data_IF_442446912986
#
_entry.id   IF_442446912986
#
_cell.length_a   1.000
_cell.length_b   1.000
_cell.length_c   1.000
_cell.angle_alpha   90.00
_cell.angle_beta   90.00
_cell.angle_gamma   90.00
#
_symmetry.space_group_name_H-M   'P 1'
#
loop_
_entity.id
_entity.type
_entity.pdbx_description
1 polymer ?
#
# COMPACT_ATOMS: atom_id res chain seq x y z
N UNK A 1 0.40 -0.51 25.16
CA UNK A 1 1.45 1.22 24.39
C UNK A 1 1.98 1.26 25.98
N UNK A 2 3.42 0.62 25.86
CA UNK A 2 4.37 0.42 27.08
C UNK A 2 5.05 1.44 27.32
N UNK A 3 5.20 2.75 26.68
CA UNK A 3 5.98 3.86 26.81
C UNK A 3 7.19 3.70 25.81
N UNK A 4 7.29 2.33 25.12
CA UNK A 4 8.82 2.76 24.47
C UNK A 4 8.51 4.24 23.44
N UNK A 5 10.15 4.02 23.06
CA UNK A 5 10.42 5.62 22.24
C UNK A 5 11.11 5.08 21.54
N UNK A 6 10.46 5.64 19.60
CA UNK A 6 11.48 4.62 18.63
C UNK A 6 12.40 6.01 18.29
N UNK A 7 13.55 5.43 17.89
CA UNK A 7 15.03 6.07 17.78
C UNK A 7 14.70 5.96 16.37
N UNK A 8 14.87 7.11 15.33
CA UNK A 8 14.96 6.86 14.00
C UNK A 8 17.00 7.08 14.13
N UNK A 9 17.36 6.75 13.30
CA UNK A 9 19.06 7.03 13.33
C UNK A 9 19.42 7.11 11.80
N UNK A 10 19.21 8.59 10.79
CA UNK A 10 19.31 8.51 9.44
C UNK A 10 20.66 8.08 9.06
N UNK A 11 21.91 8.17 9.96
CA UNK A 11 23.30 8.30 9.51
C UNK A 11 23.47 6.88 9.40
N UNK A 12 22.45 5.61 10.03
CA UNK A 12 22.77 4.31 9.83
C UNK A 12 22.07 3.82 8.32
N UNK A 13 22.33 3.25 7.37
CA UNK A 13 22.29 2.98 6.56
C UNK A 13 22.24 1.77 6.07
N UNK A 14 21.04 0.60 6.17
CA UNK A 14 21.34 -0.64 5.84
C UNK A 14 20.46 -1.46 4.66
N UNK A 15 21.31 -1.40 3.74
CA UNK A 15 20.53 -1.96 2.50
C UNK A 15 20.09 -3.57 2.71
N UNK A 16 18.83 -3.08 1.63
CA UNK A 16 17.92 -3.98 1.04
C UNK A 16 17.61 -4.57 -0.25
N UNK A 17 17.57 -6.17 -0.35
CA UNK A 17 16.87 -6.41 -1.15
C UNK A 17 15.83 -6.59 -2.11
N UNK A 18 15.55 -6.09 -2.80
CA UNK A 18 13.45 -6.22 -3.45
C UNK A 18 13.66 -6.91 -4.08
N UNK A 19 12.29 -8.15 -3.76
CA UNK A 19 12.13 -9.32 -4.78
C UNK A 19 12.45 -8.62 -6.27
N UNK A 20 13.31 -9.70 -6.65
CA UNK A 20 13.54 -9.48 -8.24
C UNK A 20 12.85 -10.29 -9.25
N UNK A 21 11.89 -11.44 -8.35
CA UNK A 21 10.43 -12.11 -8.78
C UNK A 21 9.09 -11.46 -8.76
N UNK A 22 8.11 -11.35 -9.72
CA UNK A 22 6.56 -11.12 -9.27
C UNK A 22 6.07 -11.63 -8.32
N UNK A 23 6.27 -12.78 -8.37
CA UNK A 23 5.61 -13.64 -7.67
C UNK A 23 6.15 -13.55 -5.57
N UNK A 24 7.66 -13.31 -5.59
CA UNK A 24 8.43 -12.63 -4.77
C UNK A 24 7.58 -11.36 -4.13
N UNK A 25 7.43 -10.74 -4.87
CA UNK A 25 6.31 -9.37 -5.10
C UNK A 25 5.06 -8.97 -4.14
N UNK A 26 4.68 -10.48 -4.75
CA UNK A 26 2.78 -10.36 -4.68
C UNK A 26 2.64 -11.33 -3.13
N UNK A 27 3.69 -11.88 -2.89
CA UNK A 27 3.93 -12.39 -1.58
C UNK A 27 4.04 -11.58 -0.66
N UNK A 28 5.55 -10.44 -0.51
CA UNK A 28 5.70 -9.41 0.10
C UNK A 28 4.32 -8.31 0.21
N UNK A 29 3.89 -8.05 -0.80
CA UNK A 29 2.53 -6.90 -0.60
C UNK A 29 1.33 -7.91 -0.05
N UNK A 30 1.24 -9.03 -0.26
CA UNK A 30 0.04 -9.34 0.79
C UNK A 30 0.32 -9.78 2.06
N UNK A 31 1.32 -10.28 2.46
CA UNK A 31 1.76 -10.05 4.01
C UNK A 31 1.81 -8.69 4.45
N UNK A 32 1.92 -7.75 3.67
CA UNK A 32 2.02 -6.57 4.56
C UNK A 32 0.43 -5.69 4.27
N UNK A 33 -0.72 -6.29 3.39
CA UNK A 33 -1.59 -5.89 3.39
C UNK A 33 -2.33 -6.80 4.34
N UNK A 34 -2.00 -7.97 4.33
CA UNK A 34 -2.81 -8.70 5.48
C UNK A 34 -2.26 -8.13 7.25
N UNK A 35 -1.23 -8.18 7.18
CA UNK A 35 -0.88 -7.72 8.20
C UNK A 35 -1.20 -6.33 8.64
N UNK A 36 -1.40 -5.45 8.22
CA UNK A 36 -1.45 -4.07 8.46
C UNK A 36 -2.90 -3.85 8.88
N UNK A 37 -4.19 -4.72 8.08
CA UNK A 37 -5.60 -5.15 8.37
C UNK A 37 -5.54 -5.25 10.15
N UNK A 38 -4.87 -7.00 10.41
CA UNK A 38 -4.62 -7.51 11.57
C UNK A 38 -4.56 -6.87 12.38
N UNK A 39 -3.54 -5.98 12.36
CA UNK A 39 -2.74 -4.64 13.16
C UNK A 39 -4.20 -3.57 13.38
N UNK A 40 -5.01 -3.39 12.20
CA UNK A 40 -6.18 -2.45 12.86
C UNK A 40 -7.06 -2.96 13.44
N UNK A 41 -7.36 -4.01 13.13
CA UNK A 41 -8.73 -4.73 13.62
C UNK A 41 -8.38 -4.87 15.26
N UNK A 42 -6.86 -5.36 15.64
CA UNK A 42 -6.20 -5.89 17.04
C UNK A 42 -6.35 -4.22 17.86
N UNK A 43 -5.65 -3.27 16.80
CA UNK A 43 -4.89 -2.21 17.89
C UNK A 43 -5.47 -0.69 17.52
N UNK A 44 -6.28 -0.47 16.39
CA UNK A 44 -6.67 0.71 16.33
C UNK A 44 -7.75 1.32 17.05
N UNK A 45 -9.19 0.56 17.45
CA UNK A 45 -9.65 0.79 18.90
C UNK A 45 -9.17 1.39 19.98
N UNK A 46 -8.29 0.73 20.08
CA UNK A 46 -7.48 1.11 21.55
C UNK A 46 -6.46 2.84 21.41
N UNK A 47 -6.12 2.48 20.01
CA UNK A 47 -5.31 3.72 20.04
C UNK A 47 -6.43 5.33 19.69
N UNK A 48 -7.74 4.50 18.98
CA UNK A 48 -8.52 6.31 18.74
C UNK A 48 -9.05 6.44 20.07
N UNK A 49 -9.51 5.67 20.99
CA UNK A 49 -10.02 5.97 22.11
C UNK A 49 -8.88 6.48 23.55
N UNK A 50 -7.72 6.14 23.04
CA UNK A 50 -6.81 6.64 24.01
C UNK A 50 -6.45 8.61 24.57
N UNK A 51 -6.89 9.38 25.42
CA UNK A 51 -6.84 10.90 25.77
C UNK A 51 -5.14 11.05 25.57
N UNK A 52 -4.23 9.78 25.78
CA UNK A 52 -2.90 10.35 26.06
C UNK A 52 -2.05 10.34 24.64
N UNK A 53 -2.68 9.85 23.54
CA UNK A 53 -2.13 10.09 22.15
C UNK A 53 -2.68 11.25 21.67
N UNK A 54 -1.82 12.40 20.47
CA UNK A 54 -2.16 13.22 19.87
C UNK A 54 -2.64 12.71 18.95
N UNK A 55 -3.93 13.78 18.03
CA UNK A 55 -4.98 13.45 17.27
C UNK A 55 -4.70 13.47 16.15
N UNK A 56 -2.84 13.94 15.83
CA UNK A 56 -2.22 13.66 14.25
C UNK A 56 -1.96 12.36 14.47
N UNK A 57 -1.09 11.57 15.60
CA UNK A 57 -0.47 10.10 15.75
C UNK A 57 -1.85 9.24 16.05
N UNK A 58 -2.92 9.46 15.88
CA UNK A 58 -4.35 8.63 15.97
C UNK A 58 -4.37 9.04 14.33
N UNK A 59 -4.57 10.12 13.47
CA UNK A 59 -4.91 10.18 11.97
C UNK A 59 -4.33 9.26 11.38
N UNK A 60 -2.45 9.55 11.99
CA UNK A 60 -1.48 8.51 11.30
C UNK A 60 -1.59 7.02 11.11
N UNK A 61 -1.84 7.23 12.65
CA UNK A 61 -2.13 5.36 12.77
C UNK A 61 -3.63 5.18 12.06
N UNK A 62 -4.35 5.59 11.88
CA UNK A 62 -5.98 5.25 11.13
C UNK A 62 -5.48 4.88 9.20
N UNK A 63 -4.83 5.62 9.28
CA UNK A 63 -4.31 6.02 7.66
C UNK A 63 -3.39 5.01 7.25
N UNK A 64 -2.26 4.95 8.12
CA UNK A 64 -1.42 3.70 7.83
C UNK A 64 -1.72 2.51 7.90
N UNK A 65 -2.84 1.99 9.06
CA UNK A 65 -3.51 0.80 9.35
C UNK A 65 -4.53 0.23 8.18
N UNK A 66 -4.89 1.63 7.70
CA UNK A 66 -6.52 1.28 7.22
C UNK A 66 -6.09 1.25 5.42
N UNK A 67 -4.99 1.47 5.27
CA UNK A 67 -4.40 2.43 3.81
C UNK A 67 -4.95 1.05 2.63
N UNK A 68 -4.93 -0.40 2.88
CA UNK A 68 -4.74 -1.41 1.81
C UNK A 68 -6.50 -1.74 1.86
N UNK A 69 -7.33 -0.86 2.77
CA UNK A 69 -8.33 -0.90 2.12
C UNK A 69 -9.22 -0.43 0.47
N UNK A 70 -8.08 0.39 0.22
CA UNK A 70 -8.50 0.97 -0.77
C UNK A 70 -8.39 -0.21 -2.35
N UNK A 71 -7.49 -1.40 -1.67
CA UNK A 71 -7.63 -2.46 -2.83
C UNK A 71 -8.56 -3.25 -3.21
N UNK A 72 -9.51 -3.40 -2.25
CA UNK A 72 -11.07 -4.05 -2.01
C UNK A 72 -12.12 -2.66 -2.81
N UNK A 73 -11.98 -1.39 -2.28
CA UNK A 73 -12.22 -0.62 -3.10
C UNK A 73 -12.72 -0.17 -4.33
N UNK A 74 -11.13 -0.56 -4.61
CA UNK A 74 -10.88 -0.38 -6.07
C UNK A 74 -11.47 -1.53 -7.39
N UNK A 75 -11.52 -2.87 -6.58
CA UNK A 75 -11.78 -3.71 -7.29
C UNK A 75 -13.35 -3.80 -7.44
N UNK A 76 -14.14 -3.64 -6.36
CA UNK A 76 -15.53 -3.26 -6.45
C UNK A 76 -15.70 -2.53 -7.08
N UNK A 77 -15.21 -1.08 -7.34
CA UNK A 77 -15.59 -0.06 -8.75
C UNK A 77 -15.38 -0.11 -9.90
N UNK A 78 -13.80 -0.97 -10.06
CA UNK A 78 -13.72 -1.57 -11.23
C UNK A 78 -14.58 -2.51 -12.12
N UNK A 79 -15.27 -3.48 -10.93
CA UNK A 79 -16.21 -4.62 -11.65
C UNK A 79 -18.07 -3.99 -11.86
N UNK A 80 -17.88 -3.03 -10.87
CA UNK A 80 -19.77 -2.06 -11.23
C UNK A 80 -19.32 -1.31 -11.81
N UNK A 81 -18.68 -0.51 -12.44
CA UNK A 81 -18.67 -0.06 -13.86
C UNK A 81 -18.96 0.20 -15.42
N UNK A 82 -18.13 -1.56 -15.63
CA UNK A 82 -19.62 -1.79 -16.69
C UNK A 82 -20.88 -2.09 -15.98
N UNK A 83 -21.31 -2.50 -15.00
CA UNK A 83 -22.73 -2.76 -15.04
C UNK A 83 -23.94 -1.35 -14.55
N UNK A 84 -22.86 -0.81 -14.17
CA UNK A 84 -23.22 1.25 -14.11
C UNK A 84 -23.73 1.85 -15.24
N UNK A 85 -22.77 1.45 -16.26
CA UNK A 85 -22.89 2.06 -18.02
C UNK A 85 -23.97 1.06 -18.64
N UNK A 86 -23.75 -0.19 -18.40
CA UNK A 86 -24.71 -0.74 -18.83
C UNK A 86 -26.38 -0.67 -18.34
N UNK A 87 -26.59 -0.12 -16.95
CA UNK A 87 -27.64 0.23 -16.76
C UNK A 87 -28.29 1.78 -16.66
N UNK A 88 -29.52 2.33 -17.23
CA UNK A 88 -29.87 3.48 -17.84
C UNK A 88 -29.90 4.64 -16.40
N UNK A 89 -28.73 4.72 -15.17
CA UNK A 89 -28.18 5.08 -14.45
C UNK A 89 -27.15 6.20 -14.79
N UNK A 90 -27.35 7.01 -14.57
CA UNK A 90 -27.59 9.12 -14.83
C UNK A 90 -25.90 8.86 -15.17
N UNK A 91 -25.65 9.00 -16.51
CA UNK A 91 -24.31 9.37 -16.85
C UNK A 91 -22.93 10.24 -15.68
N UNK A 92 -24.01 11.02 -15.12
CA UNK A 92 -23.02 11.82 -14.01
C UNK A 92 -22.63 11.72 -12.99
N UNK A 93 -23.17 10.11 -12.26
CA UNK A 93 -22.92 9.60 -10.82
C UNK A 93 -21.89 8.58 -11.63
N UNK A 94 -22.24 8.22 -12.92
CA UNK A 94 -21.00 7.67 -13.16
C UNK A 94 -19.76 7.84 -13.57
N UNK A 95 -19.75 9.20 -13.88
CA UNK A 95 -18.29 9.54 -14.25
C UNK A 95 -17.78 10.27 -13.86
N UNK A 96 -18.52 10.42 -11.99
CA UNK A 96 -17.83 10.98 -11.15
C UNK A 96 -17.06 9.98 -9.94
N UNK A 97 -17.86 8.53 -10.21
CA UNK A 97 -16.97 7.62 -9.35
C UNK A 97 -15.43 7.30 -10.00
N UNK A 98 -15.03 7.18 -10.97
CA UNK A 98 -14.05 7.06 -11.62
C UNK A 98 -12.66 7.98 -11.20
N UNK A 99 -13.25 9.61 -11.07
CA UNK A 99 -12.79 10.51 -10.72
C UNK A 99 -12.08 10.39 -9.44
N UNK A 100 -12.96 10.28 -8.28
CA UNK A 100 -12.82 10.10 -6.82
C UNK A 100 -12.51 8.60 -6.42
N UNK A 101 -12.30 7.77 -7.10
CA UNK A 101 -11.08 6.33 -6.90
C UNK A 101 -9.71 7.27 -7.39
N UNK A 102 -9.83 7.56 -8.97
CA UNK A 102 -8.31 8.48 -8.86
C UNK A 102 -7.84 9.03 -7.84
N UNK A 103 -8.88 10.18 -7.81
CA UNK A 103 -8.22 11.17 -6.68
C UNK A 103 -7.85 10.64 -5.20
N UNK A 104 -8.51 9.81 -4.97
CA UNK A 104 -8.06 9.17 -3.72
C UNK A 104 -6.84 7.82 -3.76
N UNK A 105 -6.75 7.11 -4.65
CA UNK A 105 -5.51 6.41 -4.90
C UNK A 105 -4.72 7.07 -5.04
N UNK A 106 -4.29 8.48 -6.37
CA UNK A 106 -3.37 9.23 -6.38
C UNK A 106 -2.99 10.10 -4.75
N UNK A 107 -3.92 10.23 -4.50
CA UNK A 107 -3.35 11.32 -2.98
C UNK A 107 -3.07 10.00 -1.77
N UNK A 108 -3.13 9.11 -1.59
CA UNK A 108 -2.76 7.95 -0.75
C UNK A 108 -1.60 7.48 -1.01
N UNK A 109 -0.73 7.76 -1.81
CA UNK A 109 -0.06 6.92 -2.45
C UNK A 109 1.09 7.65 -3.44
N UNK A 110 0.69 7.63 -4.30
CA UNK A 110 1.42 8.35 -5.21
C UNK A 110 1.54 9.30 -5.32
N UNK A 111 0.63 10.60 -4.91
CA UNK A 111 0.79 12.20 -4.51
C UNK A 111 1.58 12.12 -3.46
N UNK A 112 1.26 11.04 -2.28
CA UNK A 112 1.97 11.76 -1.12
C UNK A 112 3.60 11.04 -1.96
N UNK A 113 4.31 10.35 -2.39
CA UNK A 113 5.57 10.12 -3.23
C UNK A 113 5.82 11.23 -3.64
N UNK A 114 5.10 11.62 -4.92
CA UNK A 114 5.26 13.23 -5.43
C UNK A 114 5.43 14.53 -4.45
N UNK A 115 4.85 14.27 -3.45
CA UNK A 115 5.04 15.71 -2.63
C UNK A 115 6.56 15.55 -2.02
N UNK A 116 6.78 14.07 -1.74
CA UNK A 116 7.81 13.66 -0.46
C UNK A 116 9.43 13.96 -1.91
N UNK A 117 9.24 13.37 -2.86
CA UNK A 117 9.86 14.18 -3.84
C UNK A 117 9.82 15.39 -4.40
N UNK A 118 9.05 16.22 -3.99
CA UNK A 118 8.95 17.88 -4.34
C UNK A 118 9.87 18.33 -2.96
N UNK A 119 9.97 17.75 -2.59
CA UNK A 119 10.17 18.74 -0.94
C UNK A 119 11.75 18.21 -0.50
N UNK A 120 12.09 16.64 -0.88
CA UNK A 120 13.24 16.14 -0.95
C UNK A 120 14.84 17.60 -2.30
N UNK A 121 15.57 17.27 -1.46
CA UNK A 121 16.68 18.26 -2.24
C UNK A 121 17.43 16.63 -2.58
N UNK A 122 16.57 15.93 -3.71
CA UNK A 122 17.07 15.13 -4.42
C UNK A 122 17.57 15.48 -5.83
N UNK A 123 18.96 15.05 -6.13
CA UNK A 123 19.49 15.37 -7.35
C UNK A 123 18.36 14.67 -8.69
N UNK A 124 17.78 13.59 -8.52
CA UNK A 124 17.17 12.52 -9.37
C UNK A 124 15.84 12.49 -9.64
N UNK A 125 15.00 13.65 -9.14
CA UNK A 125 13.84 14.02 -9.37
C UNK A 125 13.08 13.82 -10.56
N UNK A 126 13.79 14.10 -11.48
CA UNK A 126 13.37 13.71 -13.07
C UNK A 126 12.89 11.99 -13.03
N UNK A 127 13.76 11.36 -12.64
CA UNK A 127 14.46 9.88 -12.68
C UNK A 127 12.96 9.21 -11.77
N UNK A 128 12.61 10.00 -10.91
CA UNK A 128 11.92 9.45 -10.29
C UNK A 128 10.31 9.75 -10.03
N UNK A 129 10.51 10.80 -10.71
CA UNK A 129 9.31 11.03 -11.21
C UNK A 129 8.48 10.51 -12.51
N UNK A 130 9.48 10.02 -13.38
CA UNK A 130 9.13 9.08 -14.69
C UNK A 130 8.85 7.68 -14.09
N UNK A 131 9.62 7.36 -12.64
CA UNK A 131 8.92 5.81 -12.50
C UNK A 131 7.79 5.51 -12.33
N UNK A 132 6.90 7.34 -11.72
CA UNK A 132 5.36 6.99 -11.32
C UNK A 132 4.80 6.18 -12.08
N UNK A 133 4.17 6.66 -13.22
CA UNK A 133 3.52 5.62 -14.17
C UNK A 133 3.68 3.29 -13.91
N UNK A 134 5.03 3.60 -13.98
CA UNK A 134 5.22 2.23 -13.61
C UNK A 134 4.38 1.47 -12.57
N UNK A 135 4.71 2.55 -11.31
CA UNK A 135 4.27 2.37 -9.53
C UNK A 135 2.46 2.46 -9.77
N UNK A 136 2.30 3.02 -10.51
CA UNK A 136 0.78 3.20 -10.83
C UNK A 136 0.29 1.61 -11.57
N UNK A 137 0.75 1.03 -12.72
CA UNK A 137 0.48 -0.19 -13.04
C UNK A 137 0.63 -1.34 -12.40
N UNK A 138 1.79 -0.87 -11.67
CA UNK A 138 2.32 -2.33 -10.51
C UNK A 138 1.62 -2.24 -9.52
N UNK A 139 0.86 -1.06 -9.03
CA UNK A 139 -0.18 -0.91 -7.86
C UNK A 139 -1.67 -1.72 -7.98
N UNK A 140 -1.93 -1.78 -9.12
CA UNK A 140 -2.83 -1.99 -10.22
C UNK A 140 -2.89 -3.49 -10.42
N UNK A 141 -2.01 -3.57 -10.67
CA UNK A 141 -1.77 -5.14 -10.51
C UNK A 141 -1.67 -6.27 -9.59
N UNK A 142 -1.46 -5.63 -8.20
CA UNK A 142 -1.77 -5.66 -7.19
C UNK A 142 -2.94 -5.85 -6.40
N UNK A 143 -4.08 -5.29 -6.83
CA UNK A 143 -5.37 -4.97 -6.64
C UNK A 143 -5.57 -6.56 -6.30
N UNK A 144 -6.10 -7.05 -6.80
CA UNK A 144 -6.56 -8.62 -6.77
C UNK A 144 -5.93 -9.44 -5.62
N UNK A 145 -4.47 -9.07 -5.90
CA UNK A 145 -3.65 -9.79 -4.51
C UNK A 145 -4.23 -9.68 -3.22
N UNK A 146 -4.31 -8.32 -2.97
CA UNK A 146 -4.06 -6.92 -2.02
C UNK A 146 -5.86 -6.95 -0.88
N UNK A 147 -6.46 -7.29 -2.45
CA UNK A 147 -7.84 -7.80 -2.25
C UNK A 147 -8.27 -8.77 -1.12
N UNK A 148 -7.60 -10.11 -1.97
CA UNK A 148 -7.41 -10.93 -0.83
C UNK A 148 -6.95 -11.41 0.27
N UNK A 149 -5.69 -10.23 0.25
CA UNK A 149 -5.08 -10.33 1.67
C UNK A 149 -5.96 -9.33 2.62
N UNK A 150 -6.45 -8.27 2.39
CA UNK A 150 -7.86 -7.31 3.52
C UNK A 150 -8.98 -8.34 3.47
N UNK A 151 -9.82 -9.26 2.97
CA UNK A 151 -10.38 -10.44 3.02
C UNK A 151 -10.07 -11.51 4.10
N UNK A 152 -8.45 -11.77 3.97
CA UNK A 152 -8.15 -12.91 4.64
C UNK A 152 -8.15 -12.51 5.96
N UNK A 153 -7.52 -11.33 6.13
CA UNK A 153 -7.20 -10.32 7.48
C UNK A 153 -8.78 -10.20 8.06
N UNK A 154 -9.50 -10.03 7.42
CA UNK A 154 -11.10 -9.57 7.81
C UNK A 154 -11.58 -11.01 8.80
N UNK A 155 -11.61 -11.98 7.92
CA UNK A 155 -12.18 -13.49 8.10
C UNK A 155 -11.12 -14.32 9.29
N UNK A 156 -10.10 -13.48 9.50
CA UNK A 156 -9.29 -14.43 10.39
C UNK A 156 -8.71 -15.51 9.72
N UNK A 157 -8.20 -15.83 8.54
CA UNK A 157 -8.10 -16.80 8.38
C UNK A 157 -6.53 -16.78 8.46
N UNK A 158 -5.85 -17.89 8.92
CA UNK A 158 -4.47 -18.09 9.15
C UNK A 158 -3.69 -18.77 7.89
N UNK A 159 -2.59 -17.88 7.51
CA UNK A 159 -1.78 -18.41 6.50
C UNK A 159 -0.06 -18.55 7.03
N UNK A 160 0.51 -19.35 6.76
CA UNK A 160 1.84 -19.88 6.71
C UNK A 160 2.56 -18.42 6.41
N UNK A 161 3.53 -18.28 6.96
CA UNK A 161 5.14 -17.38 7.16
C UNK A 161 5.86 -17.80 5.94
N UNK A 162 5.49 -17.23 4.57
CA UNK A 162 6.62 -17.37 3.69
C UNK A 162 7.26 -16.70 3.26
N UNK A 163 9.16 -16.80 3.62
CA UNK A 163 9.55 -15.52 3.60
C UNK A 163 9.54 -15.34 1.77
N UNK A 164 10.01 -13.94 1.36
CA UNK A 164 10.40 -13.53 0.28
C UNK A 164 12.01 -13.77 -0.04
N UNK A 165 12.06 -14.83 -1.01
CA UNK A 165 13.42 -15.51 -1.48
C UNK A 165 14.57 -13.55 -1.57
N UNK A 166 15.85 -14.27 -0.86
CA UNK A 166 16.71 -13.18 -1.08
C UNK A 166 17.69 -13.83 -1.59
N UNK A 167 18.79 -13.40 -2.58
CA UNK A 167 19.24 -14.36 -3.78
C UNK A 167 20.54 -13.49 -3.37
N UNK A 168 21.09 -12.49 -2.34
CA UNK A 168 21.89 -11.77 -2.46
C UNK A 168 23.22 -11.35 -3.24
N UNK A 169 21.80 -10.52 -4.29
CA UNK A 169 22.71 -10.07 -5.67
C UNK A 169 23.18 -9.05 -4.92
N UNK A 170 24.53 -8.76 -5.24
CA UNK A 170 25.45 -7.47 -5.15
C UNK A 170 25.81 -6.74 -6.58
N UNK A 171 26.02 -7.53 -7.87
CA UNK A 171 26.29 -7.12 -8.89
C UNK A 171 25.01 -7.29 -9.88
N UNK A 172 25.34 -6.63 -11.34
CA UNK A 172 23.98 -6.92 -11.93
C UNK A 172 24.23 -8.54 -12.55
N UNK A 173 25.36 -9.11 -12.30
CA UNK A 173 25.86 -9.89 -13.50
C UNK A 173 25.79 -11.13 -12.68
N UNK A 174 24.94 -11.53 -11.22
CA UNK A 174 24.64 -12.13 -10.33
C UNK A 174 23.51 -13.11 -10.78
N UNK A 175 23.10 -14.21 -10.53
CA UNK A 175 22.56 -15.06 -11.06
C UNK A 175 20.97 -15.05 -9.98
N UNK A 176 20.27 -14.58 -10.43
CA UNK A 176 18.84 -14.53 -9.35
C UNK A 176 18.12 -15.58 -9.84
N UNK A 177 18.18 -16.75 -10.26
CA UNK A 177 17.08 -18.10 -10.97
C UNK A 177 17.73 -18.80 -9.70
N UNK A 178 16.19 -19.67 -9.50
CA UNK A 178 16.21 -20.90 -8.80
C UNK A 178 16.69 -22.35 -9.39
#
# INVERSE_FOLDING_TARGET
MKGWKCLFIPDIVVNAELPVQMNGAKRQQFRWAKGSIQCAIKLLGGILVKRKIAIDAKLQAFVQLTRHIVFPLMLIQFLALPILLASNVNLYIVSFLPVVTLATYLAMGPGAYLFIIHNMYDKNRKEKAIAMPYLIIYSMGMAVNNTIAVIDAMVGKKSEFLRTPKYGIVKNTDDWRE
#
